data_IF_064791840316
#
_entry.id   IF_064791840316
#
_cell.length_a   1.000
_cell.length_b   1.000
_cell.length_c   1.000
_cell.angle_alpha   90.00
_cell.angle_beta   90.00
_cell.angle_gamma   90.00
#
_symmetry.space_group_name_H-M   'P 1'
#
loop_
_entity.id
_entity.type
_entity.pdbx_description
1 polymer ?
#
# COMPACT_ATOMS: atom_id res chain seq x y z
N UNK A 1 61.08 77.58 34.80
CA UNK A 1 59.52 77.77 34.16
C UNK A 1 59.17 76.47 33.47
N UNK A 2 58.61 75.85 33.64
CA UNK A 2 58.56 74.92 35.30
C UNK A 2 58.33 73.52 35.50
N UNK A 3 58.28 72.27 35.49
CA UNK A 3 58.01 71.29 36.45
C UNK A 3 57.85 70.05 35.35
N UNK A 4 57.56 69.26 35.03
CA UNK A 4 57.17 67.59 35.41
C UNK A 4 56.86 67.77 37.17
N UNK A 5 55.99 66.65 37.41
CA UNK A 5 55.46 65.27 36.88
C UNK A 5 54.24 65.04 37.45
N UNK A 6 53.67 63.80 36.97
CA UNK A 6 52.97 61.97 37.73
C UNK A 6 51.30 62.50 38.01
N UNK A 7 50.71 61.36 37.54
CA UNK A 7 50.30 60.47 38.30
C UNK A 7 48.43 60.10 38.63
N UNK A 8 48.13 58.85 38.34
CA UNK A 8 47.37 58.14 39.00
C UNK A 8 46.17 57.92 37.47
N UNK A 9 45.51 56.73 37.53
CA UNK A 9 45.27 55.98 38.17
C UNK A 9 43.80 55.30 38.43
N UNK A 10 43.38 54.61 37.79
CA UNK A 10 41.57 54.18 38.17
C UNK A 10 40.99 53.89 37.34
N UNK A 11 40.92 52.06 37.55
CA UNK A 11 39.97 51.22 37.04
C UNK A 11 38.79 51.67 37.02
N UNK A 12 37.93 51.45 36.14
CA UNK A 12 36.38 51.23 36.17
C UNK A 12 35.83 49.72 35.05
N UNK A 13 35.79 48.79 35.86
CA UNK A 13 35.02 47.79 35.14
C UNK A 13 33.95 47.70 34.85
N UNK A 14 33.84 47.63 33.50
CA UNK A 14 32.19 47.72 33.37
C UNK A 14 32.11 46.15 31.73
N UNK A 15 31.52 45.23 32.75
CA UNK A 15 31.03 44.01 31.55
C UNK A 15 30.04 44.56 30.78
N UNK A 16 29.91 44.82 29.58
CA UNK A 16 28.50 44.12 29.16
C UNK A 16 28.90 43.39 28.01
N UNK A 17 28.01 42.17 28.60
CA UNK A 17 27.73 41.16 27.84
C UNK A 17 27.72 41.01 26.39
N UNK A 18 27.89 40.47 25.54
CA UNK A 18 27.70 40.00 24.40
C UNK A 18 26.37 39.36 24.69
N UNK A 19 25.39 39.62 23.69
CA UNK A 19 24.73 38.90 23.54
C UNK A 19 24.83 37.86 22.56
N UNK A 20 25.49 36.61 22.41
CA UNK A 20 25.16 35.78 21.59
C UNK A 20 24.19 35.17 21.12
N UNK A 21 23.74 35.61 19.86
CA UNK A 21 21.98 35.09 19.22
C UNK A 21 22.51 33.76 18.88
N UNK A 22 21.61 32.89 19.09
CA UNK A 22 21.21 31.55 19.06
C UNK A 22 20.55 31.86 17.56
N UNK A 23 20.66 31.86 16.37
CA UNK A 23 20.38 31.48 15.46
C UNK A 23 19.64 29.98 15.04
N UNK A 24 18.75 29.45 15.35
CA UNK A 24 17.95 28.32 15.51
C UNK A 24 17.82 28.44 13.93
N UNK A 25 18.41 27.74 13.05
CA UNK A 25 17.74 27.36 11.43
C UNK A 25 16.90 26.23 11.77
N UNK A 26 15.95 26.78 11.18
CA UNK A 26 14.34 26.34 10.29
C UNK A 26 14.59 25.53 9.24
N UNK A 27 14.84 24.51 9.18
CA UNK A 27 15.59 23.47 8.01
C UNK A 27 13.22 23.40 7.54
N UNK A 28 12.78 23.97 6.69
CA UNK A 28 11.93 23.77 5.65
C UNK A 28 12.20 22.84 4.62
N UNK A 29 11.81 21.44 5.51
CA UNK A 29 11.98 20.36 4.18
C UNK A 29 10.55 20.68 3.27
N UNK A 30 10.75 21.14 2.12
CA UNK A 30 9.79 21.38 1.15
C UNK A 30 9.59 20.07 0.93
N UNK A 31 8.79 18.93 0.80
CA UNK A 31 8.47 17.76 0.30
C UNK A 31 8.07 17.82 -1.16
N UNK A 32 9.52 17.15 -1.71
CA UNK A 32 9.39 17.35 -3.20
C UNK A 32 7.88 16.26 -3.64
N UNK A 33 7.83 16.52 -4.73
CA UNK A 33 6.65 15.15 -5.20
C UNK A 33 7.79 13.75 -4.95
N UNK A 34 6.92 13.08 -4.62
CA UNK A 34 7.55 11.37 -5.17
C UNK A 34 7.58 10.99 -5.84
N UNK A 35 8.29 10.82 -6.73
CA UNK A 35 8.55 10.27 -7.96
C UNK A 35 8.38 8.66 -7.72
N UNK A 36 7.52 8.08 -8.79
CA UNK A 36 7.59 7.15 -8.60
C UNK A 36 8.68 5.79 -8.57
N UNK A 37 8.72 5.26 -7.77
CA UNK A 37 9.79 3.96 -7.48
C UNK A 37 9.46 3.22 -9.07
N UNK A 38 10.92 2.21 -8.95
CA UNK A 38 10.23 0.92 -10.12
C UNK A 38 9.20 0.24 -9.61
N UNK A 39 8.75 -0.19 -10.71
CA UNK A 39 7.50 -1.50 -11.09
C UNK A 39 8.19 -2.71 -10.03
N UNK A 40 8.19 -2.87 -9.05
CA UNK A 40 8.48 -4.15 -8.31
C UNK A 40 7.89 -5.37 -8.35
N UNK A 41 6.87 -5.52 -8.31
CA UNK A 41 5.63 -6.44 -8.73
C UNK A 41 4.07 -5.98 -9.69
N UNK A 42 4.28 -7.49 -10.52
CA UNK A 42 2.71 -6.94 -11.62
C UNK A 42 2.90 -8.45 -11.71
N UNK A 43 0.96 -8.46 -11.92
CA UNK A 43 0.25 -9.73 -12.43
C UNK A 43 0.18 -9.86 -13.69
N UNK A 44 0.30 -8.80 -14.29
CA UNK A 44 0.48 -8.86 -16.26
C UNK A 44 -0.85 -7.95 -16.58
N UNK A 45 -1.39 -8.22 -17.47
CA UNK A 45 -2.45 -7.16 -18.62
C UNK A 45 -3.65 -8.57 -18.48
N UNK A 46 -4.82 -7.38 -18.36
CA UNK A 46 -6.40 -8.24 -18.92
C UNK A 46 -6.46 -9.31 -19.57
N UNK A 47 -7.09 -10.32 -18.81
CA UNK A 47 -7.69 -11.77 -20.04
C UNK A 47 -8.86 -11.82 -20.77
N UNK A 48 -9.63 -10.49 -19.75
CA UNK A 48 -11.05 -10.51 -20.57
C UNK A 48 -11.85 -12.10 -19.91
N UNK A 49 -11.31 -12.87 -18.98
CA UNK A 49 -12.39 -13.68 -18.50
C UNK A 49 -13.24 -13.76 -17.22
N UNK A 50 -12.57 -13.01 -16.21
CA UNK A 50 -13.33 -12.80 -14.71
C UNK A 50 -13.16 -11.44 -14.63
N UNK A 51 -14.39 -11.00 -14.13
CA UNK A 51 -14.09 -9.54 -13.22
C UNK A 51 -15.00 -9.63 -11.90
N UNK A 52 -14.28 -9.35 -10.86
CA UNK A 52 -15.15 -8.93 -9.50
C UNK A 52 -15.37 -7.89 -9.05
N UNK A 53 -16.69 -7.81 -8.29
CA UNK A 53 -16.93 -6.55 -7.92
C UNK A 53 -15.74 -5.87 -6.23
N UNK A 54 -15.58 -5.00 -6.42
CA UNK A 54 -14.78 -4.30 -5.50
C UNK A 54 -15.37 -2.67 -4.97
N UNK A 55 -15.72 -2.43 -3.72
CA UNK A 55 -16.36 -1.20 -3.07
C UNK A 55 -16.37 -1.33 -1.66
N UNK A 56 -16.40 0.36 -1.43
CA UNK A 56 -16.61 -0.02 0.17
C UNK A 56 -17.70 0.50 0.44
N UNK A 57 -18.87 -0.22 1.97
CA UNK A 57 -19.50 0.30 2.51
C UNK A 57 -19.86 1.64 2.11
N UNK A 58 -20.74 2.19 1.30
CA UNK A 58 -21.47 3.47 1.16
C UNK A 58 -23.29 3.34 1.50
N UNK A 59 -23.60 4.81 1.94
CA UNK A 59 -24.96 4.58 2.38
C UNK A 59 -26.01 4.15 1.13
N UNK A 60 -26.75 2.95 1.68
CA UNK A 60 -27.39 1.74 0.89
C UNK A 60 -26.77 0.78 0.11
N UNK A 61 -25.66 0.61 0.17
CA UNK A 61 -24.59 -0.40 -0.56
C UNK A 61 -23.80 -0.94 0.32
N UNK A 62 -23.72 -2.55 0.70
CA UNK A 62 -22.97 -3.08 1.57
C UNK A 62 -21.32 -3.58 1.00
N UNK A 63 -20.29 -3.25 1.62
CA UNK A 63 -19.32 -3.81 1.27
C UNK A 63 -18.85 -5.22 0.28
N UNK A 64 -18.05 -4.64 -0.43
CA UNK A 64 -17.79 -6.23 -1.48
C UNK A 64 -16.39 -5.66 -1.60
N UNK A 65 -15.10 -7.08 -1.38
CA UNK A 65 -13.87 -7.06 -1.43
C UNK A 65 -13.37 -7.59 -3.11
N UNK A 66 -12.48 -7.54 -3.56
CA UNK A 66 -11.72 -8.58 -4.16
C UNK A 66 -10.11 -8.23 -3.67
N UNK A 67 -9.34 -9.48 -3.30
CA UNK A 67 -8.03 -9.22 -2.97
C UNK A 67 -7.14 -10.12 -4.11
N UNK A 68 -6.05 -9.83 -4.62
CA UNK A 68 -5.06 -10.67 -5.21
C UNK A 68 -3.60 -10.64 -4.49
N UNK A 69 -2.80 -11.48 -4.23
CA UNK A 69 -1.28 -11.82 -3.91
C UNK A 69 -0.16 -11.60 -4.33
N UNK A 70 0.67 -11.26 -3.40
CA UNK A 70 2.12 -10.86 -4.03
C UNK A 70 2.80 -11.15 -2.43
N UNK A 71 4.32 -11.51 -2.90
CA UNK A 71 5.51 -11.66 -2.03
C UNK A 71 6.01 -10.19 -2.38
N UNK A 72 6.74 -10.48 -0.80
CA UNK A 72 7.81 -9.35 -0.39
C UNK A 72 9.02 -10.17 -0.02
N UNK A 73 9.85 -10.07 -1.07
CA UNK A 73 11.24 -10.58 -0.40
C UNK A 73 12.12 -9.89 0.85
N UNK A 74 12.00 -8.33 0.66
CA UNK A 74 12.68 -8.14 2.19
C UNK A 74 11.84 -6.31 2.07
N UNK A 75 11.82 -5.92 3.38
CA UNK A 75 10.79 -4.65 3.34
C UNK A 75 10.86 -3.53 2.20
N UNK A 76 9.80 -3.32 1.90
CA UNK A 76 9.81 -2.59 0.73
C UNK A 76 8.84 -1.35 1.07
N UNK A 77 8.82 -0.10 0.72
CA UNK A 77 7.62 0.75 0.86
C UNK A 77 7.82 1.07 -0.86
N UNK A 78 6.24 0.83 -0.59
CA UNK A 78 5.58 0.91 -1.88
C UNK A 78 5.09 2.76 -2.16
N UNK A 79 4.82 3.26 -3.14
CA UNK A 79 4.60 4.60 -3.70
C UNK A 79 3.42 4.41 -4.32
N UNK A 80 3.74 3.65 -5.42
CA UNK A 80 2.29 3.84 -6.52
C UNK A 80 1.88 2.77 -6.59
N UNK A 81 0.52 2.31 -6.93
CA UNK A 81 0.14 1.31 -7.68
C UNK A 81 -1.38 1.22 -8.56
N UNK A 82 -1.33 0.15 -9.72
CA UNK A 82 -2.08 0.70 -10.52
C UNK A 82 -3.02 -0.90 -10.60
N UNK A 83 -4.18 -0.43 -10.99
CA UNK A 83 -5.75 -1.29 -10.92
C UNK A 83 -6.28 -1.06 -12.22
N UNK A 84 -6.47 -2.27 -12.75
CA UNK A 84 -7.23 -1.84 -14.08
C UNK A 84 -8.56 -3.12 -13.87
N UNK A 85 -9.44 -1.92 -14.34
CA UNK A 85 -11.12 -2.58 -14.05
C UNK A 85 -12.03 -2.02 -15.45
N UNK A 86 -13.53 -2.36 -14.88
CA UNK A 86 -14.09 -2.27 -15.51
C UNK A 86 -15.32 -1.22 -14.82
N UNK A 87 -16.14 0.28 -15.22
CA UNK A 87 -17.02 0.81 -14.87
C UNK A 87 -18.11 0.03 -15.72
N UNK A 88 -19.21 -0.48 -14.44
CA UNK A 88 -20.58 -0.84 -15.15
C UNK A 88 -21.80 -0.14 -15.49
N UNK A 89 -23.20 -0.49 -15.32
CA UNK A 89 -24.04 -0.25 -15.23
C UNK A 89 -24.66 1.38 -15.84
N UNK A 90 -23.42 2.01 -16.63
CA UNK A 90 -23.77 3.32 -17.53
C UNK A 90 -22.72 3.87 -16.62
N UNK A 91 -21.90 3.66 -15.48
CA UNK A 91 -20.95 4.44 -15.14
C UNK A 91 -19.76 5.30 -15.52
N UNK A 92 -19.40 6.40 -15.59
CA UNK A 92 -18.01 7.17 -16.16
C UNK A 92 -17.31 7.59 -15.09
N UNK A 93 -16.02 7.78 -15.52
CA UNK A 93 -15.07 8.26 -14.54
C UNK A 93 -15.40 9.43 -13.77
N UNK A 94 -16.63 10.47 -13.77
CA UNK A 94 -16.93 11.35 -12.84
C UNK A 94 -17.92 10.63 -11.58
N UNK A 95 -18.33 9.29 -12.27
CA UNK A 95 -18.68 8.61 -11.05
C UNK A 95 -17.89 8.00 -9.86
N UNK A 96 -17.02 8.15 -9.93
CA UNK A 96 -15.97 7.45 -9.08
C UNK A 96 -15.44 9.10 -7.66
N UNK A 97 -16.35 8.13 -6.76
CA UNK A 97 -16.44 8.97 -6.01
C UNK A 97 -14.59 8.97 -5.02
N UNK A 98 -14.57 8.01 -4.78
CA UNK A 98 -13.12 7.97 -4.13
C UNK A 98 -12.45 6.31 -4.66
N UNK A 99 -10.87 5.83 -4.19
CA UNK A 99 -10.49 5.35 -4.58
C UNK A 99 -10.11 4.66 -2.69
N UNK A 100 -10.19 3.59 -2.41
CA UNK A 100 -9.35 2.97 -1.19
C UNK A 100 -8.95 1.45 -1.63
N UNK A 101 -7.45 1.34 -0.75
CA UNK A 101 -6.81 -0.13 -1.06
C UNK A 101 -6.61 -0.59 0.84
N UNK A 102 -6.22 -1.56 0.87
CA UNK A 102 -6.31 -2.48 1.84
C UNK A 102 -5.09 -3.69 1.30
N UNK A 103 -4.75 -3.77 3.04
CA UNK A 103 -3.35 -5.25 2.85
C UNK A 103 -3.98 -6.41 3.47
N UNK A 104 -4.05 -7.06 3.21
CA UNK A 104 -4.12 -8.21 4.62
C UNK A 104 -3.04 -9.25 4.15
N UNK A 105 -2.38 -9.82 5.36
CA UNK A 105 -1.49 -10.80 5.77
C UNK A 105 -2.17 -12.37 5.26
N UNK A 106 -1.39 -13.34 4.57
CA UNK A 106 -1.97 -14.57 4.74
C UNK A 106 -2.63 -15.44 5.66
N UNK A 107 -3.79 -15.68 6.10
CA UNK A 107 -4.36 -16.70 7.04
C UNK A 107 -3.18 -17.81 7.62
N UNK A 108 -2.51 -18.07 8.71
CA UNK A 108 -3.05 -17.36 10.03
C UNK A 108 -3.38 -16.30 10.60
N UNK A 109 -2.57 -15.04 9.85
CA UNK A 109 -2.02 -14.17 10.28
C UNK A 109 -3.09 -13.18 10.56
N UNK A 110 -3.19 -12.17 11.82
CA UNK A 110 -4.45 -11.49 11.51
C UNK A 110 -5.69 -12.26 11.89
N UNK A 111 -5.91 -13.24 12.49
CA UNK A 111 -7.05 -14.25 12.24
C UNK A 111 -7.45 -14.59 13.40
N UNK A 112 -8.82 -14.46 13.68
CA UNK A 112 -9.39 -15.42 14.88
C UNK A 112 -9.49 -17.01 14.18
N UNK A 113 -8.27 -17.72 14.46
CA UNK A 113 -8.30 -19.30 14.07
C UNK A 113 -9.48 -20.62 15.00
N UNK A 114 -10.08 -19.20 16.26
CA UNK A 114 -10.92 -20.69 16.63
C UNK A 114 -12.27 -20.40 16.37
N UNK A 115 -12.35 -19.49 15.46
CA UNK A 115 -14.12 -19.16 14.66
C UNK A 115 -14.35 -20.83 13.74
N UNK A 116 -15.58 -21.20 13.52
CA UNK A 116 -16.13 -21.95 12.50
C UNK A 116 -16.21 -21.20 11.21
N UNK A 117 -15.55 -21.68 10.07
CA UNK A 117 -15.57 -20.70 9.22
C UNK A 117 -16.53 -21.37 8.22
N UNK A 118 -17.30 -20.23 7.81
CA UNK A 118 -18.64 -20.27 6.94
C UNK A 118 -18.30 -20.53 5.39
N UNK A 119 -16.86 -21.06 5.40
CA UNK A 119 -16.36 -20.87 3.75
C UNK A 119 -15.81 -22.56 3.96
N UNK A 120 -15.46 -23.16 2.34
CA UNK A 120 -14.92 -24.11 2.39
C UNK A 120 -13.69 -24.74 2.62
N UNK A 121 -13.02 -23.72 2.68
CA UNK A 121 -11.50 -23.33 3.27
C UNK A 121 -10.91 -21.90 3.23
N UNK A 122 -9.93 -21.80 4.73
CA UNK A 122 -9.30 -20.76 4.83
C UNK A 122 -7.92 -20.70 4.43
N UNK A 123 -7.40 -21.85 4.15
CA UNK A 123 -6.34 -21.88 4.00
C UNK A 123 -5.75 -21.09 2.57
N UNK A 124 -4.95 -20.34 2.76
CA UNK A 124 -3.92 -19.26 2.22
C UNK A 124 -5.18 -18.46 1.66
N UNK A 125 -5.59 -17.99 2.61
CA UNK A 125 -6.73 -16.98 2.11
C UNK A 125 -6.49 -15.53 3.02
N UNK A 126 -6.78 -14.01 2.48
CA UNK A 126 -6.73 -13.43 3.42
C UNK A 126 -6.91 -13.68 4.88
N UNK A 127 -6.47 -12.52 5.60
CA UNK A 127 -6.58 -12.64 6.63
C UNK A 127 -8.37 -11.82 7.18
N UNK A 128 -8.18 -12.13 8.75
CA UNK A 128 -9.54 -11.08 9.14
C UNK A 128 -9.31 -9.95 9.19
N UNK A 129 -8.55 -9.43 9.21
CA UNK A 129 -8.41 -8.26 9.48
C UNK A 129 -7.72 -7.50 8.45
N UNK A 130 -7.96 -5.99 8.13
CA UNK A 130 -6.61 -5.67 7.47
C UNK A 130 -5.16 -5.45 8.10
N UNK A 131 -4.29 -5.30 7.22
CA UNK A 131 -2.85 -5.32 7.97
C UNK A 131 -2.52 -2.99 7.90
N UNK A 132 -3.07 -2.90 7.02
CA UNK A 132 -3.18 -1.15 6.03
C UNK A 132 -4.19 -1.06 5.58
N UNK A 133 -4.82 0.41 5.35
CA UNK A 133 -5.42 0.85 4.24
C UNK A 133 -5.13 2.27 4.19
N UNK A 134 -5.36 2.34 2.54
CA UNK A 134 -5.23 3.71 2.14
C UNK A 134 -6.67 4.30 1.32
N UNK A 135 -7.40 5.72 1.55
CA UNK A 135 -8.26 6.11 1.41
C UNK A 135 -7.84 7.27 0.81
N UNK A 136 -8.54 8.15 -0.17
CA UNK A 136 -8.97 9.12 -0.89
C UNK A 136 -9.57 10.58 -0.24
N UNK A 137 -10.19 9.70 0.45
CA UNK A 137 -11.03 10.80 1.37
C UNK A 137 -10.56 11.16 2.85
N UNK A 138 -9.76 10.42 3.02
CA UNK A 138 -8.66 10.29 3.98
C UNK A 138 -7.36 11.53 3.63
N UNK A 139 -7.07 11.36 2.27
CA UNK A 139 -5.66 12.27 1.92
C UNK A 139 -4.62 11.14 2.19
N UNK A 140 -4.68 9.69 2.28
CA UNK A 140 -3.81 8.98 2.63
C UNK A 140 -3.36 8.21 0.92
N UNK A 141 -4.03 8.45 0.08
CA UNK A 141 -3.47 8.26 -1.00
C UNK A 141 -4.18 9.72 -2.32
N UNK A 142 -3.96 9.79 -3.48
CA UNK A 142 -4.26 9.98 -4.58
C UNK A 142 -4.67 9.81 -5.71
N UNK A 143 -5.07 9.70 -6.62
CA UNK A 143 -5.51 8.60 -7.75
C UNK A 143 -5.82 9.34 -9.25
N UNK A 144 -5.19 9.14 -9.98
CA UNK A 144 -5.40 9.46 -11.97
C UNK A 144 -6.12 8.17 -12.49
N UNK A 145 -7.58 8.59 -13.36
CA UNK A 145 -7.95 7.49 -14.11
C UNK A 145 -7.52 7.77 -15.67
N UNK A 146 -7.92 6.52 -16.00
CA UNK A 146 -7.47 6.40 -17.84
C UNK A 146 -8.55 5.40 -18.34
N UNK A 147 -9.14 5.65 -19.28
CA UNK A 147 -9.78 4.97 -19.93
C UNK A 147 -8.87 4.06 -20.97
N UNK A 148 -8.87 3.15 -20.82
CA UNK A 148 -8.23 1.68 -21.78
C UNK A 148 -9.06 1.44 -23.05
N UNK A 149 -10.73 1.43 -22.72
CA UNK A 149 -11.10 1.29 -23.81
C UNK A 149 -12.81 1.57 -23.24
N UNK A 150 -13.42 2.05 -24.12
CA UNK A 150 -15.00 2.61 -23.79
C UNK A 150 -16.06 0.99 -23.97
N UNK A 151 -15.40 0.07 -24.29
CA UNK A 151 -16.24 -0.96 -24.67
C UNK A 151 -15.46 -2.49 -24.32
N UNK A 152 -15.45 -2.98 -23.24
CA UNK A 152 -14.37 -3.95 -22.61
C UNK A 152 -15.55 -5.10 -21.98
N UNK A 153 -15.75 -6.25 -22.18
CA UNK A 153 -16.54 -7.24 -21.70
C UNK A 153 -15.69 -8.52 -21.00
N UNK A 154 -15.65 -8.90 -19.87
CA UNK A 154 -15.14 -9.67 -18.85
C UNK A 154 -16.26 -11.02 -19.39
N UNK A 155 -15.55 -12.46 -19.20
CA UNK A 155 -16.69 -13.62 -19.74
C UNK A 155 -17.57 -13.70 -18.67
N UNK A 156 -17.34 -13.90 -17.45
CA UNK A 156 -17.63 -14.48 -16.48
C UNK A 156 -17.67 -13.23 -15.66
N UNK A 157 -18.32 -12.59 -14.19
CA UNK A 157 -18.35 -12.09 -12.99
C UNK A 157 -19.09 -12.70 -12.26
N UNK A 158 -18.21 -11.85 -10.83
CA UNK A 158 -18.68 -12.19 -9.25
C UNK A 158 -19.52 -10.49 -9.03
N UNK A 159 -20.57 -10.55 -8.91
CA UNK A 159 -21.93 -9.50 -8.80
C UNK A 159 -22.25 -9.31 -7.43
N UNK A 160 -22.66 -8.26 -6.90
CA UNK A 160 -23.01 -8.15 -6.06
C UNK A 160 -24.17 -8.42 -5.48
N UNK A 161 -24.20 -9.43 -4.21
CA UNK A 161 -25.05 -10.13 -4.11
C UNK A 161 -24.65 -11.71 -4.17
N UNK A 162 -23.61 -11.86 -5.34
CA UNK A 162 -23.53 -13.35 -6.10
C UNK A 162 -22.34 -14.13 -5.14
N UNK A 163 -22.15 -13.79 -4.28
CA UNK A 163 -21.10 -14.09 -2.53
C UNK A 163 -22.11 -14.96 -1.55
N UNK A 164 -22.71 -16.37 -1.34
CA UNK A 164 -22.75 -16.91 -0.43
C UNK A 164 -22.05 -18.04 0.27
N UNK A 165 -22.43 -18.13 1.76
CA UNK A 165 -21.50 -19.03 2.74
C UNK A 165 -21.78 -20.72 1.92
N UNK A 166 -20.97 -21.25 2.49
CA UNK A 166 -20.84 -22.60 2.75
C UNK A 166 -22.11 -22.89 3.24
N UNK A 167 -22.72 -24.18 2.72
CA UNK A 167 -22.27 -25.00 0.99
C UNK A 167 -22.87 -24.47 -0.09
N UNK A 168 -23.92 -23.40 -0.40
CA UNK A 168 -23.77 -23.09 -1.00
C UNK A 168 -23.08 -21.69 -1.88
N UNK A 169 -21.97 -21.58 -1.72
CA UNK A 169 -20.87 -20.92 -2.37
C UNK A 169 -20.49 -20.77 -3.94
N UNK A 170 -21.00 -22.07 -4.43
CA UNK A 170 -20.51 -22.73 -5.96
C UNK A 170 -21.87 -21.96 -6.73
N UNK A 171 -21.96 -20.80 -6.89
CA UNK A 171 -23.19 -20.04 -7.98
C UNK A 171 -23.01 -20.64 -9.70
N UNK A 172 -21.60 -20.40 -9.96
CA UNK A 172 -21.12 -20.60 -11.14
C UNK A 172 -20.44 -19.11 -11.87
N UNK A 173 -20.53 -18.12 -10.84
CA UNK A 173 -20.73 -16.61 -11.53
C UNK A 173 -22.15 -15.92 -11.90
N UNK A 174 -21.77 -14.81 -11.74
CA UNK A 174 -22.92 -14.11 -12.55
C UNK A 174 -23.73 -13.64 -14.12
N UNK A 175 -22.59 -14.27 -14.64
CA UNK A 175 -22.03 -14.32 -16.29
C UNK A 175 -21.30 -12.94 -16.93
N UNK A 176 -21.18 -13.07 -17.98
CA UNK A 176 -20.57 -11.72 -18.70
C UNK A 176 -21.26 -10.53 -18.58
N UNK A 177 -19.66 -9.40 -17.72
CA UNK A 177 -20.00 -8.33 -17.78
C UNK A 177 -19.20 -7.24 -18.68
N UNK A 178 -19.98 -6.06 -19.03
CA UNK A 178 -19.61 -5.32 -19.83
C UNK A 178 -19.66 -3.75 -19.51
N UNK A 179 -18.66 -2.98 -19.89
CA UNK A 179 -18.30 -1.54 -19.41
C UNK A 179 -17.05 -1.14 -19.89
N UNK A 180 -16.99 0.28 -19.54
CA UNK A 180 -15.48 1.15 -19.72
C UNK A 180 -14.46 0.61 -18.90
N UNK A 181 -13.50 -0.10 -19.44
CA UNK A 181 -12.33 -0.32 -18.94
C UNK A 181 -11.32 1.00 -18.55
N UNK A 182 -11.01 0.72 -17.03
CA UNK A 182 -10.13 2.29 -16.68
C UNK A 182 -9.23 1.53 -15.95
N UNK A 183 -7.70 2.39 -16.24
CA UNK A 183 -6.45 1.98 -15.03
C UNK A 183 -7.08 3.67 -14.09
N UNK A 184 -6.84 2.40 -12.95
CA UNK A 184 -6.48 3.59 -11.68
C UNK A 184 -5.30 3.60 -11.43
N UNK A 185 -4.33 4.50 -11.81
CA UNK A 185 -3.11 5.40 -11.15
C UNK A 185 -3.17 5.64 -9.77
N UNK A 186 -2.84 5.07 -8.71
CA UNK A 186 -2.80 5.29 -7.61
C UNK A 186 -1.35 5.81 -6.93
N UNK A 187 -1.28 7.27 -6.64
CA UNK A 187 -0.30 7.55 -5.48
C UNK A 187 -0.34 7.79 -4.13
N UNK A 188 0.32 6.83 -3.34
CA UNK A 188 -0.22 6.75 -1.91
C UNK A 188 1.11 7.77 -1.10
N UNK A 189 0.05 9.11 -0.89
CA UNK A 189 0.45 9.99 -0.05
C UNK A 189 1.34 9.96 1.04
N UNK A 190 0.89 8.87 1.48
CA UNK A 190 1.46 7.39 2.73
C UNK A 190 1.73 6.54 2.30
N UNK A 191 3.02 6.69 1.81
CA UNK A 191 3.49 4.86 1.51
C UNK A 191 3.08 3.56 2.18
N UNK A 192 3.13 2.47 1.72
CA UNK A 192 2.50 1.43 1.99
C UNK A 192 3.91 0.72 2.43
N UNK A 193 4.39 0.47 3.72
CA UNK A 193 5.61 -0.26 4.38
C UNK A 193 5.11 -1.49 4.77
N UNK A 194 6.19 -2.40 3.92
CA UNK A 194 5.85 -3.93 4.03
C UNK A 194 7.16 -4.54 4.50
N UNK A 195 7.41 -5.44 5.46
CA UNK A 195 8.35 -5.96 5.41
C UNK A 195 8.10 -7.27 4.79
N UNK A 196 9.38 -8.11 4.92
CA UNK A 196 9.26 -9.26 3.95
C UNK A 196 8.18 -10.53 4.34
N UNK A 197 7.28 -10.86 3.91
CA UNK A 197 5.90 -11.80 4.03
C UNK A 197 4.97 -12.03 2.84
N UNK A 198 3.95 -12.46 2.31
CA UNK A 198 3.17 -13.01 1.47
C UNK A 198 1.46 -12.17 1.94
N UNK A 199 1.24 -11.23 1.05
CA UNK A 199 0.11 -10.53 1.28
C UNK A 199 -0.73 -10.36 0.28
N UNK A 200 -2.18 -10.00 0.54
CA UNK A 200 -3.18 -9.63 -0.59
C UNK A 200 -3.15 -8.17 -0.55
N UNK A 201 -3.67 -7.95 -1.93
CA UNK A 201 -3.77 -6.04 -2.02
C UNK A 201 -5.27 -6.16 -2.34
N UNK A 202 -6.25 -5.16 -1.78
CA UNK A 202 -7.32 -5.02 -2.27
C UNK A 202 -7.74 -3.70 -2.35
N UNK A 203 -7.98 -3.13 -3.86
CA UNK A 203 -8.76 -2.36 -4.29
C UNK A 203 -10.11 -2.14 -4.19
N UNK A 204 -10.84 -1.01 -3.70
CA UNK A 204 -12.09 -0.66 -3.63
C UNK A 204 -12.28 0.67 -4.15
N UNK A 205 -13.24 0.84 -5.16
CA UNK A 205 -13.68 2.45 -5.67
C UNK A 205 -15.19 2.70 -5.16
N UNK A 206 -15.21 3.47 -4.45
CA UNK A 206 -16.82 4.38 -4.31
C UNK A 206 -17.33 4.86 -5.95
N UNK A 207 -18.75 4.44 -6.23
CA UNK A 207 -19.00 5.57 -7.25
C UNK A 207 -20.49 5.55 -6.88
N UNK A 208 -21.13 7.29 -7.51
CA UNK A 208 -22.03 7.43 -7.43
C UNK A 208 -23.30 6.67 -7.97
N UNK A 209 -23.27 6.05 -9.12
CA UNK A 209 -23.76 5.02 -10.03
C UNK A 209 -22.93 4.31 -10.62
N UNK A 210 -23.87 2.98 -10.61
CA UNK A 210 -23.14 1.32 -11.31
C UNK A 210 -22.36 0.85 -10.15
N UNK A 211 -21.23 -0.07 -10.54
CA UNK A 211 -20.36 -0.97 -10.17
C UNK A 211 -19.23 -0.98 -10.87
N UNK A 212 -18.03 -0.99 -9.77
CA UNK A 212 -17.03 -1.46 -10.14
C UNK A 212 -16.43 -2.78 -9.92
N UNK A 213 -15.79 -3.39 -11.69
CA UNK A 213 -15.31 -4.78 -11.22
C UNK A 213 -13.64 -4.51 -11.54
N UNK A 214 -13.03 -5.64 -10.88
CA UNK A 214 -11.75 -5.68 -10.92
C UNK A 214 -11.22 -6.80 -11.60
N UNK A 215 -10.64 -6.45 -13.17
CA UNK A 215 -10.33 -7.88 -14.09
C UNK A 215 -9.40 -8.54 -13.46
N UNK A 216 -10.08 -9.60 -14.02
CA UNK A 216 -8.46 -10.75 -14.25
C UNK A 216 -7.13 -10.50 -14.99
N UNK A 217 -6.26 -11.47 -14.70
CA UNK A 217 -4.98 -11.61 -15.37
C UNK A 217 -5.27 -13.19 -15.36
N UNK A 218 -4.26 -13.63 -16.46
CA UNK A 218 -3.92 -14.78 -16.39
C UNK A 218 -3.03 -15.23 -15.09
N UNK A 219 -3.72 -16.98 -14.34
CA UNK A 219 -3.07 -17.34 -13.50
C UNK A 219 -2.40 -18.64 -13.90
N UNK A 220 -1.24 -19.29 -13.65
CA UNK A 220 -0.47 -18.44 -13.17
C UNK A 220 0.33 -17.45 -13.52
N UNK A 221 1.16 -16.41 -13.05
CA UNK A 221 1.75 -15.09 -13.18
C UNK A 221 2.86 -15.57 -14.41
N UNK A 222 2.77 -15.18 -15.81
CA UNK A 222 4.04 -15.32 -16.60
C UNK A 222 4.77 -14.14 -16.74
N UNK A 223 6.37 -14.48 -17.23
CA UNK A 223 7.31 -13.49 -17.42
C UNK A 223 6.92 -12.16 -17.75
N UNK A 224 5.57 -12.10 -18.00
CA UNK A 224 5.33 -10.56 -18.51
C UNK A 224 4.68 -9.89 -17.21
N UNK A 225 4.78 -10.38 -16.29
CA UNK A 225 4.59 -9.92 -14.72
C UNK A 225 5.89 -10.20 -13.76
N UNK A 226 5.66 -10.57 -12.68
CA UNK A 226 6.46 -11.15 -11.41
C UNK A 226 6.19 -12.54 -11.02
N UNK A 227 6.46 -13.46 -11.55
CA UNK A 227 6.37 -15.04 -11.42
C UNK A 227 7.07 -15.04 -9.86
N UNK A 228 6.20 -15.56 -8.99
CA UNK A 228 6.23 -15.95 -7.95
C UNK A 228 5.67 -17.54 -7.43
N UNK A 229 6.11 -18.30 -6.32
CA UNK A 229 6.10 -19.17 -5.71
C UNK A 229 5.45 -19.20 -4.53
N UNK A 230 4.67 -19.99 -3.98
CA UNK A 230 3.21 -20.07 -4.46
C UNK A 230 2.43 -19.42 -4.80
N UNK A 231 1.95 -19.04 -6.12
CA UNK A 231 1.29 -17.98 -6.70
C UNK A 231 -0.28 -18.76 -6.20
N UNK A 232 -0.86 -17.99 -5.47
CA UNK A 232 -2.40 -17.95 -5.08
C UNK A 232 -3.19 -17.53 -5.79
N UNK A 233 -3.90 -17.62 -5.70
CA UNK A 233 -5.26 -17.20 -6.58
C UNK A 233 -6.29 -16.27 -5.84
N UNK A 234 -7.12 -15.26 -6.65
CA UNK A 234 -7.86 -14.01 -6.17
C UNK A 234 -8.84 -14.74 -5.50
N UNK A 235 -9.44 -13.86 -4.52
CA UNK A 235 -10.46 -14.15 -3.61
C UNK A 235 -11.56 -12.73 -3.13
N UNK A 236 -12.83 -13.11 -2.51
CA UNK A 236 -13.53 -12.25 -2.41
C UNK A 236 -14.22 -12.85 -1.35
N UNK A 237 -15.52 -11.73 -0.49
CA UNK A 237 -16.40 -11.30 -0.11
C UNK A 237 -17.10 -10.20 0.02
N UNK A 238 -17.91 -10.27 0.92
CA UNK A 238 -19.51 -9.05 1.05
C UNK A 238 -19.16 -9.37 2.64
N UNK A 239 -19.88 -8.26 3.02
CA UNK A 239 -20.10 -7.87 4.86
C UNK A 239 -20.84 -8.82 5.47
N UNK A 240 -22.05 -9.80 4.31
CA UNK A 240 -22.42 -10.92 5.32
C UNK A 240 -21.52 -12.34 4.97
N UNK A 241 -20.64 -12.15 4.37
CA UNK A 241 -19.32 -13.76 4.63
C UNK A 241 -18.04 -12.73 5.60
N UNK A 242 -17.94 -11.84 5.59
CA UNK A 242 -16.64 -11.30 6.34
C UNK A 242 -17.20 -11.56 7.98
N UNK A 243 -15.90 -12.39 8.19
CA UNK A 243 -14.79 -12.13 8.01
C UNK A 243 -13.74 -13.11 6.92
N UNK A 244 -14.75 -13.99 6.50
CA UNK A 244 -14.12 -15.33 5.63
C UNK A 244 -13.76 -14.73 3.89
N UNK A 245 -13.41 -15.65 3.32
CA UNK A 245 -12.88 -15.09 2.06
C UNK A 245 -13.12 -15.96 1.10
N UNK A 246 -13.92 -16.32 -0.07
CA UNK A 246 -14.35 -17.21 -0.78
C UNK A 246 -13.15 -17.25 -2.19
N UNK A 247 -12.29 -17.93 -2.56
CA UNK A 247 -11.99 -17.74 -3.90
C UNK A 247 -12.83 -17.69 -5.10
N UNK A 248 -12.78 -16.84 -5.86
CA UNK A 248 -13.33 -16.76 -6.76
C UNK A 248 -13.39 -17.57 -8.05
N UNK A 249 -12.49 -18.56 -8.19
CA UNK A 249 -12.30 -19.41 -8.83
C UNK A 249 -12.89 -20.84 -8.78
N UNK A 250 -12.23 -21.06 -7.42
CA UNK A 250 -12.46 -22.68 -7.16
C UNK A 250 -13.87 -22.92 -6.40
N UNK A 251 -14.32 -21.57 -5.42
CA UNK A 251 -15.20 -21.61 -4.68
C UNK A 251 -16.77 -21.48 -5.10
N UNK A 252 -16.88 -19.96 -6.16
CA UNK A 252 -17.55 -19.45 -6.80
C UNK A 252 -18.14 -20.09 -8.28
N UNK A 253 -16.93 -19.72 -8.81
CA UNK A 253 -17.55 -20.59 -10.29
C UNK A 253 -17.73 -21.80 -9.96
N UNK A 254 -16.21 -22.43 -9.43
CA UNK A 254 -16.61 -23.64 -9.01
C UNK A 254 -16.22 -25.01 -10.53
N UNK A 255 -17.02 -26.27 -10.34
CA UNK A 255 -16.93 -27.13 -11.48
C UNK A 255 -15.79 -28.33 -11.16
N UNK A 256 -15.65 -29.18 -12.31
CA UNK A 256 -15.00 -30.07 -12.16
C UNK A 256 -13.26 -29.44 -13.13
N UNK A 257 -12.67 -29.27 -12.52
CA UNK A 257 -11.03 -28.50 -13.10
C UNK A 257 -11.33 -27.19 -12.74
N UNK A 258 -11.85 -26.64 -11.99
CA UNK A 258 -12.41 -25.19 -11.68
C UNK A 258 -11.19 -24.27 -12.23
N UNK A 259 -11.64 -23.21 -12.72
CA UNK A 259 -10.63 -22.08 -13.37
C UNK A 259 -10.32 -21.42 -12.02
N UNK A 260 -8.89 -20.76 -12.01
CA UNK A 260 -8.17 -19.92 -10.85
C UNK A 260 -7.34 -19.07 -11.64
N UNK A 261 -8.02 -17.50 -10.58
CA UNK A 261 -7.25 -16.32 -11.54
C UNK A 261 -6.43 -15.67 -10.58
N UNK A 262 -5.88 -14.50 -11.27
CA UNK A 262 -5.27 -13.39 -10.43
C UNK A 262 -5.97 -12.41 -10.92
N UNK A 263 -5.98 -10.78 -10.63
CA UNK A 263 -6.69 -9.71 -11.14
C UNK A 263 -5.46 -9.01 -11.33
N UNK A 264 -5.42 -8.32 -12.40
CA UNK A 264 -4.77 -7.18 -13.22
C UNK A 264 -4.35 -5.83 -12.01
N UNK A 265 -3.09 -5.69 -11.28
CA UNK A 265 -1.98 -4.75 -10.67
C UNK A 265 -0.89 -4.68 -10.78
N UNK A 266 -0.58 -3.33 -10.14
CA UNK A 266 1.01 -3.26 -10.29
C UNK A 266 1.54 -2.28 -8.66
N UNK A 267 2.25 -3.23 -8.83
CA UNK A 267 2.93 -1.84 -7.11
C UNK A 267 4.61 -1.42 -7.55
N UNK A 268 4.55 -0.51 -6.85
CA UNK A 268 5.79 0.37 -7.46
C UNK A 268 6.51 0.98 -6.53
N UNK A 269 7.99 0.70 -5.61
CA UNK A 269 8.31 0.81 -4.72
C UNK A 269 9.76 0.48 -4.98
N UNK A 270 10.45 0.84 -3.48
CA UNK A 270 11.66 0.39 -3.63
C UNK A 270 12.39 -0.44 -2.12
N UNK A 271 13.15 -1.06 -2.24
CA UNK A 271 13.51 -1.90 -0.97
C UNK A 271 13.99 -0.93 -0.04
N UNK A 272 13.84 -0.84 1.50
CA UNK A 272 14.17 0.01 2.48
C UNK A 272 15.50 -0.79 2.79
N UNK A 273 16.28 -0.14 3.29
CA UNK A 273 17.36 -1.02 3.85
C UNK A 273 16.71 -1.27 5.69
N UNK A 274 17.42 -2.21 6.53
CA UNK A 274 16.99 -2.53 7.48
C UNK A 274 18.04 -1.50 8.43
N UNK A 275 16.86 -0.55 9.29
CA UNK A 275 17.86 -0.09 9.97
C UNK A 275 18.33 -0.30 10.66
N UNK A 276 20.04 -0.39 9.92
CA UNK A 276 21.20 -0.58 11.05
C UNK A 276 21.00 0.48 12.19
N UNK A 277 21.13 0.28 13.46
CA UNK A 277 21.40 1.19 14.81
C UNK A 277 22.59 1.70 14.13
N UNK A 278 22.51 2.80 13.31
CA UNK A 278 24.35 3.59 13.26
C UNK A 278 24.67 3.25 14.51
N UNK A 279 26.30 3.31 15.02
CA UNK A 279 26.57 3.54 16.47
C UNK A 279 26.61 5.29 16.43
N UNK A 280 25.89 5.37 17.51
CA UNK A 280 24.74 6.63 17.67
C UNK A 280 26.26 7.85 17.31
N UNK A 281 26.04 8.81 16.89
CA UNK A 281 27.19 9.99 16.58
C UNK A 281 27.46 10.49 17.74
N UNK A 282 26.81 10.10 19.03
CA UNK A 282 27.47 10.65 20.26
C UNK A 282 28.71 9.82 20.47
N UNK A 283 28.26 8.10 20.00
CA UNK A 283 29.83 7.03 20.33
C UNK A 283 31.05 7.64 19.37
N UNK A 284 30.69 7.74 18.36
CA UNK A 284 31.72 8.55 17.16
C UNK A 284 32.16 9.87 17.64
N UNK A 285 31.19 10.41 18.31
CA UNK A 285 32.22 11.88 18.65
C UNK A 285 32.80 11.52 20.04
N UNK A 286 32.46 10.85 20.51
CA UNK A 286 33.38 10.08 21.92
C UNK A 286 34.76 9.67 21.50
N UNK A 287 34.78 8.54 20.59
CA UNK A 287 35.89 8.33 19.83
C UNK A 287 36.77 8.98 19.83
N UNK A 288 36.30 10.14 18.46
CA UNK A 288 37.19 11.10 18.35
C UNK A 288 37.40 12.23 19.56
N UNK A 289 37.12 12.32 20.65
CA UNK A 289 37.31 13.42 21.33
C UNK A 289 38.14 12.55 22.31
N UNK A 290 37.95 11.58 22.40
CA UNK A 290 39.49 10.89 23.24
C UNK A 290 40.39 10.87 22.51
N UNK A 291 40.45 10.08 21.06
CA UNK A 291 42.00 10.59 20.41
C UNK A 291 42.63 11.46 20.63
N UNK A 292 41.68 12.48 19.99
CA UNK A 292 42.43 14.10 19.93
C UNK A 292 42.79 14.31 21.45
N UNK A 293 42.25 13.70 22.15
CA UNK A 293 42.83 13.76 24.11
C UNK A 293 44.10 13.05 24.56
N UNK A 294 44.19 11.97 23.97
CA UNK A 294 45.11 11.06 23.91
C UNK A 294 46.59 11.87 23.04
N UNK A 295 46.13 12.18 21.69
CA UNK A 295 47.30 13.10 20.90
C UNK A 295 47.66 13.78 21.38
N UNK A 296 47.03 15.48 21.95
CA UNK A 296 47.75 16.21 22.81
C UNK A 296 48.49 15.92 24.68
N UNK A 297 47.88 14.67 24.94
CA UNK A 297 49.15 14.56 26.15
C UNK A 297 50.37 13.88 25.82
N UNK A 298 49.97 13.27 24.59
CA UNK A 298 51.35 12.56 23.92
C UNK A 298 52.15 13.63 23.77
N UNK A 299 52.17 14.64 23.41
CA UNK A 299 53.16 16.07 22.50
C UNK A 299 53.47 16.65 23.56
N UNK A 300 53.42 16.48 25.41
CA UNK A 300 53.36 17.31 26.32
C UNK A 300 54.67 16.72 26.85
N UNK A 301 55.27 15.27 27.06
CA UNK A 301 56.05 15.05 27.36
C UNK A 301 57.57 15.09 26.52
#
# INVERSE_FOLDING_TARGET
MDDKPASGGSRLISARGRKAWWLAGLVSTAALPALAGPVVFSTGGVDGRMAAASRPATPGRFEIETADDFTVSSRTRYTHATVTGLLTGGAGLADIQSVATEVYRVFPNDANTGRTPNVPTRTNSPSDLALTSRDSGSGSLSFTLTVLSNNFVASNSVAPGGIHASPNQTTGGNGAVGGIEVLIDIAFSTALELDADHYFFAPQLALAHGDFYWLSTARPIAAQGTPFSPDLQGWTRDAALGPDWLRVGTDIVGGAGAPTYNFAFSLDGQTVAATVPEPSAPALVLLATAAAWAGITKRRR
#
